data_IF_304458956361
#
_entry.id   IF_304458956361
#
_cell.length_a   1.000
_cell.length_b   1.000
_cell.length_c   1.000
_cell.angle_alpha   90.00
_cell.angle_beta   90.00
_cell.angle_gamma   90.00
#
_symmetry.space_group_name_H-M   'P 1'
#
loop_
_entity.id
_entity.type
_entity.pdbx_description
1 polymer ?
#
# COMPACT_ATOMS: atom_id res chain seq x y z
N UNK A 1 8.98 15.12 3.59
CA UNK A 1 8.11 14.90 5.38
C UNK A 1 8.03 13.18 5.16
N UNK A 2 8.52 12.73 5.94
CA UNK A 2 7.72 11.42 6.75
C UNK A 2 6.07 11.38 6.56
N UNK A 3 5.87 10.20 5.47
CA UNK A 3 4.11 9.68 5.68
C UNK A 3 3.83 8.71 6.58
N UNK A 4 2.81 8.23 6.68
CA UNK A 4 2.51 7.02 7.05
C UNK A 4 1.09 6.58 5.95
N UNK A 5 1.36 5.85 5.06
CA UNK A 5 0.04 5.10 4.04
C UNK A 5 -0.47 3.99 4.32
N UNK A 6 -1.64 3.44 4.36
CA UNK A 6 -2.45 2.44 4.47
C UNK A 6 -3.64 2.20 3.36
N UNK A 7 -2.99 1.38 2.83
CA UNK A 7 -3.86 0.22 1.58
C UNK A 7 -4.78 -0.57 1.33
N UNK A 8 -5.85 -0.80 0.89
CA UNK A 8 -6.51 -1.37 0.70
C UNK A 8 -6.90 -1.48 -0.26
N UNK A 9 -6.32 -2.50 -1.40
CA UNK A 9 -6.64 -2.72 -2.69
C UNK A 9 -7.78 -4.28 -2.80
N UNK A 10 -9.08 -3.79 -3.63
CA UNK A 10 -10.31 -4.80 -3.88
C UNK A 10 -10.60 -4.87 -4.85
N UNK A 11 -9.49 -6.01 -5.62
CA UNK A 11 -10.14 -6.62 -7.16
C UNK A 11 -11.87 -7.39 -7.18
N UNK A 12 -12.51 -6.73 -7.92
CA UNK A 12 -13.54 -7.12 -7.92
C UNK A 12 -13.97 -8.30 -9.35
N UNK A 13 -13.14 -9.57 -9.19
CA UNK A 13 -12.61 -10.69 -9.47
C UNK A 13 -12.78 -11.65 -8.90
N UNK A 14 -12.72 -13.01 -9.30
CA UNK A 14 -12.64 -14.34 -8.85
C UNK A 14 -11.13 -14.93 -8.24
N UNK A 15 -10.35 -14.30 -9.19
CA UNK A 15 -8.49 -14.52 -8.84
C UNK A 15 -7.91 -13.14 -7.92
N UNK A 16 -8.77 -12.17 -7.16
CA UNK A 16 -8.57 -11.17 -6.45
C UNK A 16 -7.22 -11.41 -5.48
N UNK A 17 -7.33 -13.06 -5.16
CA UNK A 17 -6.00 -12.93 -4.09
C UNK A 17 -4.94 -12.69 -4.29
N UNK A 18 -4.31 -13.15 -5.66
CA UNK A 18 -3.12 -13.58 -6.52
C UNK A 18 -2.79 -11.24 -6.97
N UNK A 19 -3.88 -10.75 -7.18
CA UNK A 19 -4.08 -9.56 -7.45
C UNK A 19 -3.15 -9.02 -6.20
N UNK A 20 -3.85 -9.09 -5.02
CA UNK A 20 -3.60 -8.47 -3.47
C UNK A 20 -2.12 -8.80 -3.27
N UNK A 21 -1.95 -10.41 -3.51
CA UNK A 21 -0.96 -10.79 -3.19
C UNK A 21 0.65 -9.92 -4.32
N UNK A 22 0.32 -9.98 -5.41
CA UNK A 22 1.54 -9.07 -6.27
C UNK A 22 1.43 -8.16 -5.68
N UNK A 23 0.55 -6.97 -5.58
CA UNK A 23 0.50 -5.50 -5.22
C UNK A 23 1.17 -5.66 -3.77
N UNK A 24 0.89 -6.51 -2.82
CA UNK A 24 1.88 -5.98 -2.01
C UNK A 24 3.22 -7.11 -1.76
N UNK A 25 3.65 -8.13 -2.68
CA UNK A 25 4.94 -7.95 -3.15
C UNK A 25 5.92 -7.06 -4.03
N UNK A 26 4.90 -6.57 -4.83
CA UNK A 26 5.80 -4.87 -5.53
C UNK A 26 5.92 -3.79 -4.35
N UNK A 27 5.73 -3.34 -3.69
CA UNK A 27 5.41 -2.67 -2.40
C UNK A 27 6.92 -3.30 -0.96
N UNK A 28 6.70 -4.56 -1.34
CA UNK A 28 7.87 -5.08 -0.44
C UNK A 28 9.19 -5.35 -1.03
N UNK A 29 9.25 -5.28 -2.26
CA UNK A 29 10.25 -4.71 -3.36
C UNK A 29 11.08 -3.52 -3.17
N UNK A 30 10.35 -2.46 -2.70
CA UNK A 30 10.93 -1.11 -2.38
C UNK A 30 11.70 -1.39 -1.00
N UNK A 31 12.47 -0.28 -0.83
CA UNK A 31 13.59 0.12 0.29
C UNK A 31 12.32 1.04 0.95
N UNK A 32 11.22 1.20 0.67
CA UNK A 32 10.37 1.75 2.10
C UNK A 32 10.17 0.61 3.39
N UNK A 33 9.58 1.03 4.53
CA UNK A 33 9.01 0.31 5.57
C UNK A 33 7.47 -0.78 5.26
N UNK A 34 7.13 -1.48 4.96
CA UNK A 34 6.34 -2.02 4.42
C UNK A 34 5.70 -3.03 5.81
N UNK A 35 4.46 -2.71 6.71
CA UNK A 35 3.79 -3.68 7.67
C UNK A 35 2.64 -3.77 7.18
N UNK A 36 2.11 -5.49 7.21
CA UNK A 36 1.07 -6.11 6.95
C UNK A 36 -0.19 -6.33 8.13
N UNK A 37 -1.47 -6.24 8.10
CA UNK A 37 -2.16 -6.79 8.96
C UNK A 37 -3.51 -7.40 8.35
N UNK A 38 -4.36 -8.60 9.08
CA UNK A 38 -5.55 -8.76 8.00
C UNK A 38 -5.84 -8.37 7.41
N UNK A 39 -6.16 -6.78 7.85
CA UNK A 39 -7.27 -5.55 6.89
C UNK A 39 -6.47 -4.84 6.02
N UNK A 40 -5.30 -4.46 5.93
CA UNK A 40 -4.51 -3.26 5.32
C UNK A 40 -3.10 -3.97 5.12
N UNK A 41 -2.41 -3.11 4.18
CA UNK A 41 -1.22 -2.82 3.71
C UNK A 41 -0.98 -1.42 4.67
N UNK A 42 0.29 -1.49 4.83
CA UNK A 42 1.09 -0.05 5.56
C UNK A 42 2.08 0.05 4.85
N UNK A 43 2.80 1.43 4.57
CA UNK A 43 3.74 1.75 4.39
C UNK A 43 4.24 2.89 4.25
N UNK A 44 5.48 2.94 4.56
CA UNK A 44 6.13 4.77 5.30
C UNK A 44 7.49 4.91 4.61
N UNK A 45 7.59 6.04 4.69
CA UNK A 45 8.55 6.76 3.97
C UNK A 45 8.30 8.36 3.26
N UNK A 46 9.38 8.73 3.03
CA UNK A 46 9.52 10.77 3.08
C UNK A 46 8.46 11.02 1.30
N UNK A 47 7.85 11.72 1.94
CA UNK A 47 6.76 11.87 0.54
C UNK A 47 6.99 11.87 -0.83
N UNK A 48 8.08 12.84 -0.92
CA UNK A 48 8.35 13.04 -2.59
C UNK A 48 9.04 11.53 -3.17
N UNK A 49 9.38 10.38 -2.19
CA UNK A 49 9.81 9.61 -2.95
C UNK A 49 8.53 8.36 -2.72
N UNK A 50 7.81 8.24 -1.84
CA UNK A 50 6.62 7.45 -1.48
C UNK A 50 5.60 7.86 -2.65
N UNK A 51 5.20 8.80 -2.49
CA UNK A 51 4.00 9.24 -3.39
C UNK A 51 4.36 9.05 -5.05
N UNK A 52 5.50 9.51 -5.71
CA UNK A 52 5.60 8.79 -7.24
C UNK A 52 5.99 7.11 -7.17
N UNK A 53 6.60 6.31 -6.04
CA UNK A 53 6.60 5.28 -6.30
C UNK A 53 4.96 4.29 -5.87
N UNK A 54 4.25 4.84 -5.25
CA UNK A 54 3.06 4.46 -4.85
C UNK A 54 2.05 4.85 -6.48
N UNK A 55 2.09 5.92 -7.17
CA UNK A 55 1.98 6.41 -8.36
C UNK A 55 2.12 5.34 -9.43
N UNK A 56 3.46 4.84 -9.39
CA UNK A 56 3.59 3.83 -10.55
C UNK A 56 3.15 2.38 -10.27
N UNK A 57 2.97 1.65 -8.70
CA UNK A 57 2.97 0.43 -8.57
C UNK A 57 1.00 0.40 -8.45
N UNK A 58 0.55 1.36 -8.34
CA UNK A 58 -1.16 1.78 -8.14
C UNK A 58 -1.30 1.79 -9.50
N UNK A 59 -0.88 2.28 -10.52
CA UNK A 59 -1.05 2.14 -12.00
C UNK A 59 -0.63 1.07 -12.74
N UNK A 60 0.40 0.34 -12.33
CA UNK A 60 0.56 -1.11 -12.57
C UNK A 60 -0.48 -1.82 -12.42
N UNK A 61 -1.05 -1.87 -11.08
CA UNK A 61 -2.04 -2.80 -10.73
C UNK A 61 -3.39 -2.36 -11.43
N UNK A 62 -3.68 -1.51 -11.43
CA UNK A 62 -5.29 -1.02 -12.01
C UNK A 62 -5.07 -1.49 -13.80
N UNK A 63 -3.53 -1.24 -14.73
CA UNK A 63 -3.23 -1.67 -15.78
C UNK A 63 -3.77 -3.34 -16.00
N UNK A 64 -3.27 -4.37 -14.91
CA UNK A 64 -3.34 -5.54 -14.78
C UNK A 64 -4.49 -5.98 -14.28
N UNK A 65 -5.94 -5.50 -13.85
CA UNK A 65 -6.80 -5.73 -13.52
C UNK A 65 -8.46 -5.01 -14.61
N UNK A 66 -9.28 -5.68 -14.52
CA UNK A 66 -10.53 -5.30 -15.22
C UNK A 66 -11.26 -4.32 -14.53
N UNK A 67 -11.41 -4.62 -13.25
CA UNK A 67 -12.31 -3.57 -12.09
C UNK A 67 -11.59 -3.87 -10.88
N UNK A 68 -11.31 -2.82 -10.10
CA UNK A 68 -10.75 -2.76 -8.49
C UNK A 68 -11.29 -1.37 -8.16
N UNK A 69 -11.11 -1.70 -6.58
CA UNK A 69 -10.70 -0.57 -5.89
C UNK A 69 -9.98 -0.70 -4.77
N UNK A 70 -9.45 0.85 -4.91
CA UNK A 70 -8.47 0.89 -4.07
C UNK A 70 -8.44 1.81 -3.15
N UNK A 71 -8.08 1.47 -1.49
CA UNK A 71 -8.37 2.58 -0.66
C UNK A 71 -7.40 3.14 -0.42
N UNK A 72 -7.32 4.20 0.14
CA UNK A 72 -5.87 5.32 0.26
C UNK A 72 -6.20 5.62 1.96
N UNK A 73 -5.25 5.66 2.68
CA UNK A 73 -5.39 6.50 3.70
C UNK A 73 -4.16 7.00 3.72
N UNK A 74 -4.30 8.60 3.85
CA UNK A 74 -2.48 9.41 3.87
C UNK A 74 -2.91 9.99 5.13
N UNK A 75 -1.39 9.82 5.93
CA UNK A 75 -1.18 10.41 7.81
C UNK A 75 0.31 11.06 7.38
N UNK A 76 0.15 12.82 7.62
CA UNK A 76 1.31 13.81 7.41
C UNK A 76 2.37 12.79 8.00
N UNK A 77 2.30 12.06 9.46
CA UNK A 77 3.37 11.82 10.13
C UNK A 77 3.60 10.12 9.69
N UNK A 78 5.09 10.02 10.05
CA UNK A 78 5.31 8.65 10.79
C UNK A 78 4.94 7.75 11.73
N UNK A 79 3.92 7.19 11.78
CA UNK A 79 3.45 5.75 12.51
C UNK A 79 4.41 4.32 12.78
N UNK A 80 4.88 4.56 12.00
CA UNK A 80 5.56 3.09 12.02
C UNK A 80 6.44 2.02 12.78
N UNK A 81 6.29 2.93 14.30
CA UNK A 81 6.40 2.55 15.37
C UNK A 81 5.68 2.24 16.48
N UNK A 82 4.16 2.70 16.22
CA UNK A 82 3.30 2.60 16.97
C UNK A 82 3.19 1.65 18.00
N UNK A 83 3.40 1.82 18.96
CA UNK A 83 2.61 0.50 20.08
C UNK A 83 1.80 1.09 21.09
N UNK A 84 0.38 0.00 20.97
CA UNK A 84 -0.63 0.36 22.24
C UNK A 84 0.33 0.81 23.68
N UNK A 85 -0.46 1.84 24.13
CA UNK A 85 0.36 2.21 25.65
C UNK A 85 -0.54 2.19 27.20
N UNK A 86 -1.60 1.44 26.36
CA UNK A 86 -2.78 0.97 27.66
C UNK A 86 -3.28 -0.26 27.76
#
# INVERSE_FOLDING_TARGET
>A
MNISVDLTLSPLSNDYEQHVIDFIKALRASDFKVLENPLSTQIFGEFDQLMPFLNEKIKDSFENQDMCVLTIKVVKTDRSDYEPSF
#
